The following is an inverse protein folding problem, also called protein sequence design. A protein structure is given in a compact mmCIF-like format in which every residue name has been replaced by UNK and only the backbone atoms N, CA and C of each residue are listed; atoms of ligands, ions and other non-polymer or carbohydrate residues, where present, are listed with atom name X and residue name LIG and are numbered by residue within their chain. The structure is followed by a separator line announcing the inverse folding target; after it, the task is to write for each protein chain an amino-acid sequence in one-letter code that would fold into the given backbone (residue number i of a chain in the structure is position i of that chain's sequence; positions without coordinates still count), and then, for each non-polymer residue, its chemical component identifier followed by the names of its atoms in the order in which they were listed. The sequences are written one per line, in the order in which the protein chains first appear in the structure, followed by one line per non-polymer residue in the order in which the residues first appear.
data_IF_251693796171
#
_entry.id   IF_251693796171
#
_cell.length_a   1.000
_cell.length_b   1.000
_cell.length_c   1.000
_cell.angle_alpha   90.00
_cell.angle_beta   90.00
_cell.angle_gamma   90.00
#
_symmetry.space_group_name_H-M   'P 1'
#
loop_
_entity.id
_entity.type
_entity.pdbx_description
1 polymer ?
#
# COMPACT_ATOMS: atom_id res chain seq x y z
N UNK A 1 -3.50 8.28 2.92
CA UNK A 1 -3.56 7.46 1.55
C UNK A 1 -3.67 6.65 1.60
N UNK A 2 -3.76 5.43 1.96
CA UNK A 2 -4.97 3.95 1.96
C UNK A 2 -6.34 4.05 1.55
N UNK A 3 -7.19 4.75 1.94
CA UNK A 3 -8.38 5.17 1.38
C UNK A 3 -8.61 5.71 0.10
N UNK A 4 -7.37 6.12 -0.32
CA UNK A 4 -7.51 6.51 -1.85
C UNK A 4 -7.31 5.31 -2.62
N UNK A 5 -6.89 4.54 -2.47
CA UNK A 5 -6.64 3.07 -2.76
C UNK A 5 -8.09 2.23 -2.60
N UNK A 6 -8.55 2.00 -1.32
CA UNK A 6 -9.82 1.61 -1.02
C UNK A 6 -11.05 1.96 -1.91
N UNK A 7 -10.70 3.08 -2.42
CA UNK A 7 -12.09 4.03 -3.59
C UNK A 7 -11.28 3.75 -4.99
N UNK A 8 -10.49 3.06 -5.18
CA UNK A 8 -9.75 2.92 -6.69
C UNK A 8 -9.24 4.18 -7.11
N UNK A 9 -9.29 5.29 -6.55
CA UNK A 9 -8.70 6.52 -7.01
C UNK A 9 -7.19 6.43 -7.12
N UNK A 10 -6.49 5.52 -6.34
CA UNK A 10 -5.02 5.54 -6.25
C UNK A 10 -4.60 3.84 -6.62
N UNK A 11 -4.10 3.89 -8.08
CA UNK A 11 -3.93 2.81 -8.74
C UNK A 11 -2.71 2.51 -8.54
N UNK A 12 -1.63 3.16 -8.29
CA UNK A 12 -0.24 2.77 -8.67
C UNK A 12 0.29 3.46 -6.90
N UNK A 13 0.56 2.39 -6.18
CA UNK A 13 1.60 2.59 -4.75
C UNK A 13 2.90 2.68 -5.14
N UNK A 14 3.58 3.38 -4.77
CA UNK A 14 5.26 4.46 -5.00
C UNK A 14 6.44 4.51 -3.92
N UNK A 15 6.82 3.20 -4.02
CA UNK A 15 8.07 2.70 -3.49
C UNK A 15 9.69 2.89 -3.96
N UNK A 16 10.28 3.05 -2.73
CA UNK A 16 11.78 3.28 -3.17
C UNK A 16 12.41 2.20 -3.50
N UNK A 17 11.73 0.49 -3.06
CA UNK A 17 11.75 -0.50 -2.96
C UNK A 17 11.07 -1.29 -3.95
N UNK A 18 11.54 -2.43 -3.86
CA UNK A 18 10.31 -3.53 -4.31
C UNK A 18 10.47 -5.45 -3.66
N UNK A 19 9.65 -6.09 -3.50
CA UNK A 19 10.07 -7.41 -3.20
C UNK A 19 10.68 -7.97 -3.77
N UNK A 20 11.51 -8.81 -3.36
CA UNK A 20 12.30 -10.19 -3.92
C UNK A 20 11.17 -10.90 -5.06
N UNK A 21 9.95 -11.39 -4.04
CA UNK A 21 9.05 -12.02 -4.90
C UNK A 21 8.16 -11.82 -5.89
N UNK A 22 7.89 -12.45 -6.59
CA UNK A 22 6.96 -11.78 -8.13
C UNK A 22 5.55 -12.32 -7.78
N UNK A 23 4.69 -11.01 -7.88
CA UNK A 23 3.62 -11.16 -7.30
C UNK A 23 2.65 -11.53 -6.08
N UNK A 24 2.41 -10.39 -5.55
CA UNK A 24 2.01 -10.41 -4.18
C UNK A 24 0.48 -10.85 -4.59
N UNK A 25 -0.41 -11.76 -3.47
CA UNK A 25 -1.71 -11.46 -3.28
C UNK A 25 -2.16 -10.93 -1.96
N UNK A 26 -3.35 -10.83 -2.14
CA UNK A 26 -3.71 -10.61 -0.64
C UNK A 26 -3.24 -9.89 0.65
N UNK A 27 -2.74 -8.81 -0.19
CA UNK A 27 -2.16 -8.07 1.01
C UNK A 27 -3.15 -6.39 1.15
N UNK A 28 -2.70 -6.26 2.50
CA UNK A 28 -3.87 -5.53 3.82
C UNK A 28 -3.02 -4.38 3.45
N UNK A 29 -3.89 -3.02 2.91
CA UNK A 29 -3.51 -1.79 3.09
C UNK A 29 -4.36 -1.29 4.74
N UNK A 30 -3.24 -1.05 5.08
CA UNK A 30 -2.95 -0.49 6.73
C UNK A 30 -2.97 1.34 6.45
N UNK A 31 -3.96 2.09 7.01
CA UNK A 31 -3.59 3.39 7.13
C UNK A 31 -3.41 3.74 8.54
N UNK A 32 -2.22 4.92 8.75
CA UNK A 32 -2.35 5.10 10.36
C UNK A 32 -1.18 7.02 9.76
N UNK A 33 -1.48 7.11 11.02
CA UNK A 33 -1.76 9.21 11.04
C UNK A 33 -0.26 9.50 10.58
N UNK A 34 0.63 8.64 10.74
CA UNK A 34 1.89 9.79 10.77
C UNK A 34 2.91 8.57 9.60
N UNK A 35 4.02 8.97 8.94
CA UNK A 35 5.03 8.39 8.78
C UNK A 35 6.01 7.69 9.48
N UNK A 36 5.69 6.31 9.02
CA UNK A 36 7.20 5.25 10.14
C UNK A 36 8.33 5.36 9.62
N UNK A 37 9.09 5.99 9.70
CA UNK A 37 10.49 6.18 9.47
C UNK A 37 11.78 5.70 9.79
N UNK A 38 11.37 4.82 10.98
CA UNK A 38 12.32 4.06 11.95
C UNK A 38 12.44 2.54 11.31
N UNK A 39 12.77 1.23 11.56
CA UNK A 39 12.50 -0.08 11.68
C UNK A 39 11.60 -0.31 12.42
N UNK A 40 11.69 -0.27 13.67
CA UNK A 40 11.01 -0.27 14.80
C UNK A 40 9.57 0.63 15.15
N UNK A 41 9.42 1.07 14.12
CA UNK A 41 8.04 2.42 14.46
C UNK A 41 6.52 1.40 14.22
N UNK A 42 6.63 1.58 15.26
CA UNK A 42 4.74 1.12 14.87
C UNK A 42 3.36 2.49 15.39
N UNK A 43 2.01 2.39 15.02
CA UNK A 43 1.45 3.12 15.10
C UNK A 43 0.30 2.60 14.80
N UNK A 44 -1.45 2.74 15.71
CA UNK A 44 -2.85 2.34 15.84
C UNK A 44 -2.65 2.74 14.70
N UNK A 45 -3.33 1.97 13.35
CA UNK A 45 -3.52 2.00 12.11
C UNK A 45 -4.59 1.51 11.93
N UNK A 46 -5.31 1.42 10.40
CA UNK A 46 -6.72 0.66 10.32
C UNK A 46 -6.79 -0.29 9.13
N UNK A 47 -7.09 -1.54 9.04
CA UNK A 47 -7.31 -1.79 7.20
C UNK A 47 -8.39 -1.31 7.00
N UNK A 48 -7.86 -0.71 5.38
CA UNK A 48 -8.74 -0.22 4.82
C UNK A 48 -9.20 -1.05 3.29
N UNK A 49 -8.27 -1.81 2.60
CA UNK A 49 -8.51 -2.19 1.75
C UNK A 49 -7.76 -4.33 1.83
N UNK A 50 -8.10 -4.61 0.84
CA UNK A 50 -7.03 -6.03 0.39
C UNK A 50 -6.85 -5.64 -0.88
N UNK A 51 -5.69 -5.92 -1.29
CA UNK A 51 -5.25 -5.51 -2.84
C UNK A 51 -4.25 -6.93 -3.40
N UNK A 52 -4.51 -6.66 -4.67
CA UNK A 52 -3.33 -7.60 -5.34
C UNK A 52 -2.19 -6.73 -5.82
N UNK A 53 -0.91 -6.89 -5.88
CA UNK A 53 0.30 -6.05 -6.81
C UNK A 53 0.27 -7.36 -7.82
N UNK A 54 0.02 -6.51 -9.50
CA UNK A 54 -0.24 -7.56 -10.32
C UNK A 54 1.39 -7.18 -11.08
N UNK A 55 2.12 -6.31 -11.22
CA UNK A 55 3.26 -5.75 -11.61
C UNK A 55 4.10 -4.53 -11.08
N UNK A 56 4.96 -5.23 -11.51
CA UNK A 56 6.19 -4.03 -10.56
C UNK A 56 7.07 -3.18 -11.59
N UNK A 57 7.49 -2.18 -12.11
CA UNK A 57 8.19 -1.47 -13.06
C UNK A 57 8.03 -0.19 -12.18
N UNK A 58 9.28 0.67 -13.08
CA UNK A 58 9.99 2.06 -12.81
C UNK A 58 8.70 3.03 -12.86
N UNK A 59 8.88 3.65 -11.83
CA UNK A 59 7.79 4.85 -12.08
C UNK A 59 7.65 5.54 -13.54
N UNK A 60 7.01 6.11 -13.43
CA UNK A 60 7.23 7.10 -14.73
C UNK A 60 6.28 8.15 -14.62
N UNK A 61 6.82 9.39 -15.24
CA UNK A 61 6.24 10.87 -15.10
C UNK A 61 4.80 11.21 -15.30
N UNK A 62 4.59 10.36 -16.57
CA UNK A 62 2.87 10.47 -16.46
C UNK A 62 1.79 9.44 -15.94
N UNK A 63 2.66 9.30 -14.89
CA UNK A 63 1.38 8.18 -13.65
C UNK A 63 1.54 8.98 -12.41
N UNK A 64 1.45 10.20 -12.16
CA UNK A 64 1.44 10.87 -11.44
C UNK A 64 0.16 10.88 -10.59
N UNK A 65 -1.15 10.95 -11.61
CA UNK A 65 -2.78 11.07 -11.63
C UNK A 65 -3.06 9.64 -10.59
N UNK A 66 -2.48 8.14 -11.54
CA UNK A 66 -2.75 7.38 -10.82
C UNK A 66 -2.01 6.93 -9.84
N UNK A 67 -0.80 7.70 -9.30
CA UNK A 67 -0.44 7.25 -8.13
C UNK A 67 -0.74 8.61 -6.91
N UNK A 68 -1.91 9.03 -7.34
CA UNK A 68 -2.20 10.51 -6.78
C UNK A 68 -0.77 11.23 -5.87
N UNK A 69 -0.25 11.40 -6.78
CA UNK A 69 1.40 11.62 -6.12
C UNK A 69 1.55 13.48 -7.15
N UNK A 70 2.27 14.55 -5.80
CA UNK A 70 2.28 15.72 -6.71
C UNK A 70 3.76 16.11 -7.28
N UNK A 71 4.55 14.87 -7.56
CA UNK A 71 5.79 14.74 -8.55
C UNK A 71 6.25 13.61 -8.51
N UNK A 72 7.47 13.88 -9.20
CA UNK A 72 7.70 12.46 -9.49
C UNK A 72 9.40 12.39 -9.24
N UNK A 73 10.09 11.00 -9.24
CA UNK A 73 11.28 10.73 -8.58
C UNK A 73 11.69 9.74 -9.78
N UNK A 74 12.92 10.08 -10.08
CA UNK A 74 13.81 8.86 -10.54
C UNK A 74 14.07 7.66 -9.28
N UNK A 75 14.48 6.42 -9.67
CA UNK A 75 14.56 5.35 -9.01
C UNK A 75 13.57 4.97 -8.34
N UNK A 76 12.16 5.17 -8.07
CA UNK A 76 11.42 5.10 -7.18
C UNK A 76 10.66 3.96 -8.41
N UNK A 77 9.57 3.06 -7.90
CA UNK A 77 9.16 2.13 -8.35
C UNK A 77 7.53 2.26 -8.19
N UNK A 78 7.19 2.07 -9.20
CA UNK A 78 5.25 1.95 -8.72
C UNK A 78 5.09 0.54 -9.35
N UNK A 79 3.93 0.07 -8.42
CA UNK A 79 3.57 -0.45 -8.21
C UNK A 79 2.19 -1.07 -8.42
N UNK A 80 1.81 -1.83 -9.34
CA UNK A 80 0.59 -1.57 -10.22
C UNK A 80 -1.04 -2.63 -8.87
N UNK A 81 -1.42 -2.18 -8.31
CA UNK A 81 -2.62 -2.55 -7.36
C UNK A 81 -4.14 -3.00 -8.39
N UNK A 82 -4.33 -3.86 -8.27
CA UNK A 82 -5.07 -4.55 -8.88
C UNK A 82 -6.35 -5.19 -7.68
N UNK A 83 -7.78 -5.90 -8.08
CA UNK A 83 -8.37 -6.87 -7.62
C UNK A 83 -8.64 -5.52 -6.17
N UNK A 84 -8.82 -4.77 -5.94
CA UNK A 84 -9.23 -3.74 -4.70
C UNK A 84 -10.53 -4.32 -4.07
N UNK A 85 -10.00 -4.48 -2.91
CA UNK A 85 -11.67 -5.31 -2.05
C UNK A 85 -11.29 -4.46 -0.70
N UNK A 86 -12.64 -3.22 -0.91
CA UNK A 86 -12.38 -2.24 0.31
C UNK A 86 -12.62 -3.36 1.37
N UNK A 87 -12.05 -2.60 2.63
CA UNK A 87 -12.46 -3.36 4.06
C UNK A 87 -13.49 -2.52 4.80
N UNK A 88 -15.09 -2.32 4.78
CA UNK A 88 -15.81 -1.14 5.09
C UNK A 88 -15.83 -1.74 7.00
N UNK A 89 -15.12 -2.66 7.53
CA UNK A 89 -15.22 -2.65 8.88
C UNK A 89 -14.30 -2.13 9.86
N UNK A 90 -14.49 -1.08 10.77
CA UNK A 90 -13.19 -0.74 11.35
C UNK A 90 -12.31 -1.98 12.28
N UNK A 91 -11.16 -2.48 11.37
CA UNK A 91 -10.33 -3.36 12.27
C UNK A 91 -8.83 -2.52 12.30
N UNK A 92 -9.09 -2.33 13.85
CA UNK A 92 -7.66 -2.07 14.61
C UNK A 92 -6.24 -2.81 14.05
N UNK A 93 -5.44 -2.24 13.81
CA UNK A 93 -4.36 -3.30 13.11
C UNK A 93 -2.50 -2.46 13.68
N UNK A 94 -1.66 -3.19 14.07
CA UNK A 94 -0.67 -2.18 14.26
C UNK A 94 0.30 -1.81 12.51
N UNK A 95 -0.19 -0.90 12.28
CA UNK A 95 1.00 -0.43 11.12
C UNK A 95 2.14 -0.19 11.33
N UNK A 96 3.39 -1.49 10.32
CA UNK A 96 4.64 -1.57 10.15
C UNK A 96 5.20 -1.03 9.48
N UNK A 97 6.63 -0.97 9.44
CA UNK A 97 7.12 -0.66 7.79
C UNK A 97 7.33 -1.98 7.06
N UNK A 98 7.46 -1.87 5.96
CA UNK A 98 7.64 -2.73 4.71
C UNK A 98 6.28 -3.79 4.58
N UNK A 99 6.31 -4.88 4.10
CA UNK A 99 5.63 -6.41 4.20
C UNK A 99 5.70 -6.97 5.37
N UNK A 100 4.82 -7.25 6.42
CA UNK A 100 4.49 -7.72 7.39
C UNK A 100 3.29 -9.03 7.79
N UNK A 101 3.42 -9.80 8.17
CA UNK A 101 2.48 -10.37 8.54
C UNK A 101 1.31 -9.73 8.92
N UNK A 102 -0.03 -9.96 9.21
CA UNK A 102 -1.04 -9.55 10.20
C UNK A 102 -1.86 -10.57 10.76
N UNK A 103 -2.31 -11.04 11.91
CA UNK A 103 -2.98 -11.86 12.31
C UNK A 103 -4.48 -11.37 12.38
N UNK A 104 -5.31 -12.02 11.57
CA UNK A 104 -6.83 -11.26 11.60
C UNK A 104 -7.79 -12.43 12.09
N UNK A 105 -8.19 -12.01 13.04
CA UNK A 105 -9.02 -13.33 13.85
C UNK A 105 -10.42 -13.20 12.81
N UNK A 106 -10.62 -14.54 12.48
CA UNK A 106 -12.31 -14.78 11.76
C UNK A 106 -12.98 -14.50 12.75
N UNK A 107 -13.81 -13.70 12.61
CA UNK A 107 -15.15 -13.36 13.54
C UNK A 107 -16.51 -14.44 13.01
#
# INVERSE_FOLDING_TARGET
MGRQISQGNKTLEIRFWRPEQWSLKDLIIVENKHYLTHKDDEELGYAVAMVDVESIHSWREDELDSAMASYWEEGYWAWVLTNVRPIHISMPVIAKRKIYFIEIDHA
#
